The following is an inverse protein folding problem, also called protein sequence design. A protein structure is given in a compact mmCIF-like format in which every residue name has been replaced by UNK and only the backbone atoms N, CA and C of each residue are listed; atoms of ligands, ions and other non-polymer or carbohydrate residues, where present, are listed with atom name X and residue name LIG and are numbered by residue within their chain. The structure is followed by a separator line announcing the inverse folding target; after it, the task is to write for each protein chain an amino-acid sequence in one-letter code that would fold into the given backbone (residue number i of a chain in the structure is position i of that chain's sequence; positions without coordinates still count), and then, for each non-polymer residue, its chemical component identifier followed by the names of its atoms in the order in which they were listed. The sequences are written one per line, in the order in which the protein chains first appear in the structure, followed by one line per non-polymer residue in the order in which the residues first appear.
data_IF_441760960798
#
_entry.id   IF_441760960798
#
_cell.length_a   1.000
_cell.length_b   1.000
_cell.length_c   1.000
_cell.angle_alpha   90.00
_cell.angle_beta   90.00
_cell.angle_gamma   90.00
#
_symmetry.space_group_name_H-M   'P 1'
#
loop_
_entity.id
_entity.type
_entity.pdbx_description
1 polymer ?
#
# COMPACT_ATOMS: atom_id res chain seq x y z
N UNK A 1 -11.02 41.80 21.48
CA UNK A 1 -10.77 41.00 20.49
C UNK A 1 -11.90 39.74 21.20
N UNK A 2 -11.94 38.87 19.87
CA UNK A 2 -12.64 37.64 19.97
C UNK A 2 -12.17 36.91 20.66
N UNK A 3 -12.69 36.12 21.67
CA UNK A 3 -12.12 35.10 22.59
C UNK A 3 -12.07 33.21 21.81
N UNK A 4 -11.13 33.01 21.98
CA UNK A 4 -11.04 31.80 20.75
C UNK A 4 -10.41 30.48 21.87
N UNK A 5 -10.34 30.71 22.91
CA UNK A 5 -9.55 29.92 24.01
C UNK A 5 -10.35 28.71 24.12
N UNK A 6 -11.58 28.43 23.81
CA UNK A 6 -12.79 27.16 23.62
C UNK A 6 -11.91 26.40 22.31
N UNK A 7 -11.09 27.02 21.39
CA UNK A 7 -10.89 26.32 19.97
C UNK A 7 -9.57 26.03 20.39
N UNK A 8 -8.29 26.77 21.25
CA UNK A 8 -6.90 26.63 20.31
C UNK A 8 -6.39 26.16 22.01
N UNK A 9 -5.64 24.99 21.77
CA UNK A 9 -5.11 24.10 23.32
C UNK A 9 -4.13 25.31 23.91
N UNK A 10 -4.40 25.24 25.21
CA UNK A 10 -3.25 26.22 26.43
C UNK A 10 -1.89 25.36 26.20
N UNK A 11 -0.65 25.56 25.29
CA UNK A 11 0.41 25.15 25.00
C UNK A 11 1.34 25.89 25.15
N UNK A 12 2.36 25.24 25.71
CA UNK A 12 3.58 25.91 24.68
C UNK A 12 4.06 25.15 24.66
N UNK A 13 5.67 25.68 23.54
CA UNK A 13 6.74 24.66 22.91
C UNK A 13 8.20 24.58 23.49
N UNK A 14 8.91 23.39 23.89
CA UNK A 14 10.40 23.31 24.13
C UNK A 14 10.97 22.88 23.30
N UNK A 15 12.14 22.70 23.45
CA UNK A 15 13.14 21.20 22.77
C UNK A 15 13.25 20.93 24.03
N UNK A 16 13.36 19.66 24.09
CA UNK A 16 13.90 18.98 25.53
C UNK A 16 14.69 17.52 25.07
N UNK A 17 15.27 17.45 25.88
CA UNK A 17 16.61 16.16 26.01
C UNK A 17 15.59 15.09 25.89
N UNK A 18 15.85 13.72 25.11
CA UNK A 18 15.28 12.98 24.90
C UNK A 18 15.57 12.12 26.38
N UNK A 19 16.72 12.04 27.23
CA UNK A 19 16.53 11.29 28.80
C UNK A 19 16.21 12.30 29.10
N UNK A 20 15.37 13.40 29.15
CA UNK A 20 14.23 13.51 30.33
C UNK A 20 13.22 13.70 29.54
N UNK A 21 12.82 13.29 29.19
CA UNK A 21 11.33 12.38 28.84
C UNK A 21 11.08 10.98 29.28
N UNK A 22 9.94 10.71 29.81
CA UNK A 22 9.28 9.64 30.63
C UNK A 22 8.64 8.99 29.50
N UNK A 23 8.46 7.56 28.67
CA UNK A 23 7.39 7.67 28.25
C UNK A 23 7.41 5.92 28.93
N UNK A 24 6.18 5.09 28.09
CA UNK A 24 5.88 3.62 28.58
C UNK A 24 4.75 3.58 29.59
N UNK A 25 4.05 4.27 29.81
CA UNK A 25 2.75 4.75 30.30
C UNK A 25 1.85 3.24 30.45
N UNK A 26 0.98 3.23 31.22
CA UNK A 26 0.45 1.54 31.13
C UNK A 26 -0.44 1.81 30.34
N UNK A 27 -1.39 2.53 29.76
CA UNK A 27 -2.09 2.94 28.49
C UNK A 27 -1.88 3.09 27.03
N UNK A 28 -0.61 2.79 27.01
CA UNK A 28 0.66 2.60 26.00
C UNK A 28 1.15 1.32 25.44
N UNK A 29 0.84 1.89 24.08
CA UNK A 29 1.41 0.59 23.26
C UNK A 29 3.20 -0.11 23.02
N UNK A 30 3.32 -1.27 23.39
CA UNK A 30 4.93 -1.54 23.44
C UNK A 30 5.37 -1.16 21.71
N UNK A 31 6.56 -0.34 22.10
CA UNK A 31 7.51 0.02 20.69
C UNK A 31 7.74 -0.98 19.82
N UNK A 32 7.41 -0.65 18.83
CA UNK A 32 8.03 -1.86 17.56
C UNK A 32 9.24 -1.34 17.32
N UNK A 33 10.60 -2.07 17.48
CA UNK A 33 11.81 -2.05 17.55
C UNK A 33 12.23 -2.14 15.64
N UNK A 34 11.42 -2.59 14.85
CA UNK A 34 11.24 -3.02 13.63
C UNK A 34 10.46 -1.87 13.04
N UNK A 35 9.70 -0.90 13.51
CA UNK A 35 9.18 0.16 12.89
C UNK A 35 10.13 1.53 12.78
N UNK A 36 10.95 1.47 14.38
CA UNK A 36 12.26 2.41 14.05
C UNK A 36 13.00 2.26 13.44
N UNK A 37 13.67 0.87 13.29
CA UNK A 37 14.67 0.62 12.24
C UNK A 37 14.44 0.77 11.06
N UNK A 38 13.44 0.78 10.58
CA UNK A 38 13.26 1.10 8.83
C UNK A 38 12.92 2.41 9.09
N UNK A 39 11.99 3.21 10.10
CA UNK A 39 11.66 4.66 9.80
C UNK A 39 13.55 5.70 9.90
N UNK A 40 13.91 4.99 10.54
CA UNK A 40 15.06 5.92 10.63
C UNK A 40 16.04 5.47 9.80
N UNK A 41 16.12 3.85 8.56
CA UNK A 41 16.48 4.12 7.08
C UNK A 41 16.11 5.14 6.26
N UNK A 42 14.79 5.89 6.25
CA UNK A 42 14.33 6.27 5.56
C UNK A 42 14.15 7.98 6.41
N UNK A 43 14.79 8.51 7.79
CA UNK A 43 14.86 9.57 8.08
C UNK A 43 14.85 10.76 7.58
N UNK A 44 14.11 11.91 7.45
CA UNK A 44 13.74 13.12 7.22
C UNK A 44 13.80 14.13 8.14
N UNK A 45 14.22 14.80 8.84
CA UNK A 45 13.61 15.71 9.57
C UNK A 45 12.28 17.06 9.72
N UNK A 46 12.37 16.45 8.07
CA UNK A 46 10.99 17.85 8.23
C UNK A 46 10.16 16.62 8.10
N UNK A 47 9.71 15.43 8.15
CA UNK A 47 8.53 14.58 8.71
C UNK A 47 8.26 14.68 10.42
N UNK A 48 8.95 15.14 11.12
CA UNK A 48 9.16 15.00 12.69
C UNK A 48 7.75 16.31 12.86
N UNK A 49 7.29 15.26 13.66
CA UNK A 49 6.20 16.34 13.89
C UNK A 49 6.23 16.45 16.26
N UNK A 50 6.24 17.44 16.07
CA UNK A 50 6.35 17.94 17.82
C UNK A 50 5.83 16.83 18.79
N UNK A 51 6.51 15.90 19.74
CA UNK A 51 6.52 15.09 20.51
C UNK A 51 5.04 16.15 21.45
N UNK A 52 4.11 15.06 22.27
CA UNK A 52 2.78 16.27 23.11
C UNK A 52 3.55 15.31 24.39
N UNK A 53 3.79 16.52 25.37
CA UNK A 53 4.31 16.01 26.51
C UNK A 53 2.86 16.79 27.41
N UNK A 54 3.03 15.98 28.73
CA UNK A 54 2.14 16.31 29.58
C UNK A 54 3.15 16.50 31.00
N UNK A 55 3.31 17.93 31.36
CA UNK A 55 4.52 17.74 32.62
C UNK A 55 3.44 18.13 33.85
N UNK A 56 4.01 17.25 34.65
CA UNK A 56 3.15 16.94 36.39
C UNK A 56 4.21 17.14 37.38
N UNK A 57 3.91 17.97 38.02
CA UNK A 57 4.74 17.78 38.60
C UNK A 57 6.42 18.05 38.56
N UNK A 58 6.84 18.56 37.35
CA UNK A 58 8.20 19.02 37.02
C UNK A 58 8.56 17.29 35.98
N UNK A 59 7.97 16.60 35.66
CA UNK A 59 8.21 15.52 35.28
C UNK A 59 7.57 15.51 33.91
N UNK A 60 8.12 15.53 32.86
CA UNK A 60 7.37 15.60 30.87
C UNK A 60 7.40 13.87 30.41
N UNK A 61 5.78 13.75 30.82
CA UNK A 61 5.31 12.34 30.15
C UNK A 61 5.48 12.55 29.15
N UNK A 62 5.63 11.76 27.72
CA UNK A 62 5.41 11.80 26.56
C UNK A 62 4.08 10.64 26.56
N UNK A 63 2.94 11.12 25.67
CA UNK A 63 1.95 10.58 25.43
C UNK A 63 1.28 10.44 23.99
N UNK A 64 1.92 10.97 23.03
CA UNK A 64 2.17 11.16 21.69
C UNK A 64 3.53 11.32 21.18
N UNK A 65 3.90 10.81 20.25
CA UNK A 65 5.71 10.80 19.63
C UNK A 65 6.87 9.90 20.29
N UNK A 66 6.18 8.72 20.72
CA UNK A 66 7.30 8.09 21.15
C UNK A 66 8.06 6.96 20.62
N UNK A 67 7.42 6.76 19.23
CA UNK A 67 8.29 6.29 18.08
C UNK A 67 9.43 7.36 17.44
N UNK A 68 9.08 8.68 18.11
CA UNK A 68 9.64 9.81 17.07
C UNK A 68 10.68 9.94 17.61
N UNK A 69 10.32 9.95 19.38
CA UNK A 69 11.54 10.00 20.35
C UNK A 69 12.91 9.08 20.38
N UNK A 70 12.34 7.50 19.63
CA UNK A 70 13.09 6.54 19.74
C UNK A 70 14.08 6.56 18.10
N UNK A 71 13.37 6.90 17.31
CA UNK A 71 13.69 7.08 15.72
C UNK A 71 14.60 8.36 16.07
N UNK A 72 14.47 9.54 16.35
CA UNK A 72 15.92 10.51 16.62
C UNK A 72 17.09 10.29 17.31
N UNK A 73 16.57 9.60 18.58
CA UNK A 73 17.64 8.88 19.23
C UNK A 73 18.49 8.05 18.51
N UNK A 74 17.77 6.93 17.94
CA UNK A 74 18.79 5.71 16.92
C UNK A 74 19.67 6.65 15.84
N UNK A 75 18.94 8.00 15.71
CA UNK A 75 19.84 8.13 14.09
C UNK A 75 20.74 8.98 14.72
N UNK A 76 20.26 10.23 15.79
CA UNK A 76 21.43 10.83 16.32
C UNK A 76 22.62 9.99 17.04
N UNK A 77 22.39 8.72 17.47
CA UNK A 77 23.27 8.26 17.93
C UNK A 77 23.42 8.64 19.83
N UNK A 78 22.42 9.57 20.32
CA UNK A 78 22.29 10.37 21.52
C UNK A 78 20.50 10.37 22.04
N UNK A 79 20.89 10.10 22.96
CA UNK A 79 19.92 10.62 24.30
C UNK A 79 19.77 11.90 24.88
N UNK A 80 20.64 12.75 24.55
CA UNK A 80 20.68 14.13 24.70
C UNK A 80 20.45 15.34 24.20
N UNK A 81 20.41 14.31 22.09
CA UNK A 81 19.66 15.03 21.59
C UNK A 81 18.42 15.98 21.60
N UNK A 82 17.73 16.82 21.32
CA UNK A 82 16.48 17.73 22.03
C UNK A 82 15.85 17.33 20.91
N UNK A 83 14.05 17.33 21.35
CA UNK A 83 13.32 17.13 20.27
C UNK A 83 12.14 18.43 21.09
N UNK A 84 11.51 18.87 19.75
CA UNK A 84 10.58 19.82 20.01
C UNK A 84 9.36 19.20 20.48
N UNK A 85 9.13 19.52 21.77
CA UNK A 85 7.63 19.38 22.56
C UNK A 85 6.70 20.16 22.50
N UNK A 86 5.44 19.76 22.50
CA UNK A 86 4.32 20.50 23.08
C UNK A 86 3.67 20.12 24.37
N UNK A 87 3.82 21.51 25.20
CA UNK A 87 3.44 20.42 26.18
C UNK A 87 2.35 20.75 26.94
N UNK A 88 1.44 20.35 27.64
CA UNK A 88 0.68 20.72 28.66
C UNK A 88 0.60 20.62 29.78
N UNK A 89 0.91 21.38 30.39
CA UNK A 89 0.74 21.92 32.38
C UNK A 89 -0.87 21.68 33.25
N UNK A 90 -1.76 21.03 32.34
CA UNK A 90 -2.74 21.27 32.83
C UNK A 90 -3.41 19.52 32.45
N UNK A 91 -2.84 18.53 31.99
CA UNK A 91 -3.48 17.24 31.93
C UNK A 91 -2.73 16.53 32.71
N UNK A 92 -4.18 15.73 33.47
CA UNK A 92 -3.95 14.65 34.16
C UNK A 92 -3.87 13.16 33.49
N UNK A 93 -3.67 12.10 34.09
CA UNK A 93 -3.14 10.96 33.27
C UNK A 93 -4.67 10.02 32.49
N UNK A 94 -5.64 10.28 33.50
CA UNK A 94 -6.99 9.77 32.91
C UNK A 94 -7.37 10.62 31.52
N UNK A 95 -6.86 11.80 31.54
CA UNK A 95 -7.18 12.62 30.31
C UNK A 95 -6.38 12.41 29.02
N UNK A 96 -5.18 11.90 29.31
CA UNK A 96 -3.77 11.53 28.36
C UNK A 96 -4.44 9.80 27.90
N UNK A 97 -4.62 8.97 28.79
CA UNK A 97 -5.25 7.67 28.33
C UNK A 97 -6.46 8.16 27.29
N UNK A 98 -7.59 9.06 27.93
CA UNK A 98 -8.71 9.17 26.53
C UNK A 98 -8.06 9.85 25.73
N UNK A 99 -7.20 10.44 25.43
CA UNK A 99 -6.90 11.04 24.48
C UNK A 99 -6.18 9.94 23.23
N UNK A 100 -5.31 9.36 24.09
CA UNK A 100 -4.80 7.83 23.36
C UNK A 100 -5.86 7.27 22.63
N UNK A 101 -6.66 6.57 23.60
CA UNK A 101 -7.74 5.51 23.42
C UNK A 101 -8.43 6.29 21.75
N UNK A 102 -8.68 7.68 21.69
CA UNK A 102 -9.44 8.45 20.97
C UNK A 102 -8.20 9.03 19.71
N UNK A 103 -7.39 8.94 19.86
CA UNK A 103 -6.13 9.21 18.85
C UNK A 103 -6.70 8.86 17.22
N UNK A 104 -6.21 7.63 16.84
CA UNK A 104 -6.81 7.51 15.50
C UNK A 104 -8.39 7.16 15.22
N UNK A 105 -9.37 7.43 15.73
CA UNK A 105 -10.50 7.15 16.05
C UNK A 105 -10.88 8.02 14.79
N UNK A 106 -10.44 8.84 14.95
CA UNK A 106 -10.84 10.24 13.59
C UNK A 106 -9.81 10.53 12.31
N UNK A 107 -8.68 9.59 12.44
CA UNK A 107 -7.65 10.03 11.41
C UNK A 107 -7.92 9.08 10.37
N UNK A 108 -8.14 9.72 9.01
CA UNK A 108 -8.30 8.71 7.67
C UNK A 108 -6.62 8.36 7.19
N UNK A 109 -6.28 7.35 6.75
CA UNK A 109 -5.16 7.05 6.49
C UNK A 109 -5.48 7.55 5.13
N UNK A 110 -4.04 8.03 4.73
CA UNK A 110 -3.98 8.11 2.97
C UNK A 110 -3.96 6.89 2.24
N UNK A 111 -5.26 7.35 0.88
CA UNK A 111 -5.27 6.12 -0.02
C UNK A 111 -4.25 6.17 -0.75
N UNK A 112 -3.44 4.81 -0.66
CA UNK A 112 -2.44 4.32 -2.42
C UNK A 112 -2.10 5.52 -3.71
N UNK A 113 -3.49 6.15 -3.83
CA UNK A 113 -3.95 6.64 -5.61
C UNK A 113 -3.07 7.94 -4.70
N UNK A 114 -3.39 8.62 -3.39
CA UNK A 114 -3.13 9.92 -2.83
C UNK A 114 -1.76 10.20 -2.72
N UNK A 115 -1.35 8.61 -2.26
CA UNK A 115 0.19 8.65 -2.32
C UNK A 115 0.85 9.13 -3.30
N UNK A 116 0.90 8.46 -4.39
CA UNK A 116 1.50 7.96 -5.62
C UNK A 116 1.23 9.24 -6.15
N UNK A 117 0.16 10.08 -6.19
CA UNK A 117 -0.02 11.44 -6.86
C UNK A 117 1.34 12.25 -6.11
N UNK A 118 1.21 12.69 -4.93
CA UNK A 118 1.62 13.02 -4.43
C UNK A 118 3.19 12.57 -4.63
N UNK A 119 4.00 11.66 -4.88
CA UNK A 119 4.93 10.96 -5.60
C UNK A 119 5.31 11.75 -6.63
N UNK A 120 4.52 11.41 -7.63
CA UNK A 120 4.63 11.99 -8.61
C UNK A 120 4.30 13.75 -8.96
N UNK A 121 3.67 14.83 -8.12
CA UNK A 121 4.48 16.05 -7.67
C UNK A 121 5.85 16.16 -7.21
N UNK A 122 6.26 14.81 -6.50
CA UNK A 122 7.48 15.32 -5.88
C UNK A 122 8.32 14.79 -7.19
N UNK A 123 8.29 15.08 -8.39
CA UNK A 123 8.78 14.33 -9.37
C UNK A 123 9.94 12.93 -8.94
N UNK A 124 9.24 11.92 -8.32
CA UNK A 124 9.75 10.74 -7.39
C UNK A 124 9.96 10.12 -9.31
N UNK A 125 11.09 9.45 -9.09
CA UNK A 125 11.29 9.13 -10.62
C UNK A 125 10.65 7.68 -11.04
N UNK A 126 10.59 6.85 -10.18
CA UNK A 126 9.54 5.72 -9.85
C UNK A 126 8.54 5.54 -10.41
N UNK A 127 7.38 7.23 -9.76
CA UNK A 127 6.15 7.02 -9.92
C UNK A 127 5.93 7.44 -11.54
N UNK A 128 7.07 8.58 -11.92
CA UNK A 128 6.84 9.36 -13.08
C UNK A 128 6.84 8.10 -14.33
N UNK A 129 7.95 7.20 -13.92
CA UNK A 129 8.34 5.98 -15.08
C UNK A 129 7.18 5.02 -14.84
N UNK A 130 5.94 4.92 -14.07
CA UNK A 130 5.36 3.65 -14.01
C UNK A 130 4.08 4.66 -14.53
N UNK A 131 3.98 5.96 -14.25
CA UNK A 131 2.56 6.93 -14.93
C UNK A 131 3.01 7.36 -16.61
N UNK A 132 4.18 7.32 -17.20
CA UNK A 132 4.55 7.49 -18.63
C UNK A 132 4.42 6.44 -18.89
N UNK A 133 4.91 5.43 -18.37
CA UNK A 133 4.76 3.77 -18.89
C UNK A 133 2.86 3.90 -19.09
N UNK A 134 2.27 3.71 -18.29
CA UNK A 134 0.79 3.36 -18.12
C UNK A 134 0.08 4.20 -19.26
N UNK A 135 0.38 5.67 -19.27
CA UNK A 135 0.04 6.77 -20.28
C UNK A 135 0.60 6.24 -21.82
N UNK A 136 1.78 5.68 -21.99
CA UNK A 136 1.89 5.19 -23.55
C UNK A 136 1.02 3.95 -23.74
N UNK A 137 0.17 3.25 -22.85
CA UNK A 137 -0.66 2.48 -23.61
C UNK A 137 -2.18 2.83 -23.78
N UNK A 138 -2.38 4.15 -23.45
CA UNK A 138 -3.55 4.95 -23.43
C UNK A 138 -4.53 4.91 -22.21
N UNK A 139 -3.68 4.54 -21.08
CA UNK A 139 -4.43 4.05 -20.07
C UNK A 139 -4.34 5.58 -19.03
N UNK A 140 -4.74 5.05 -18.29
CA UNK A 140 -4.71 6.40 -17.09
C UNK A 140 -5.00 6.20 -15.68
N UNK A 141 -4.32 6.62 -14.86
CA UNK A 141 -4.76 6.16 -13.50
C UNK A 141 -5.59 7.19 -12.47
N UNK A 142 -5.96 6.84 -11.87
CA UNK A 142 -7.28 7.76 -11.35
C UNK A 142 -8.17 6.78 -10.40
N UNK A 143 -8.98 7.45 -9.65
CA UNK A 143 -9.72 6.75 -7.99
C UNK A 143 -10.99 6.05 -8.47
N UNK A 144 -11.60 6.19 -9.75
CA UNK A 144 -12.75 6.01 -10.27
C UNK A 144 -12.84 4.77 -11.49
N UNK A 145 -13.09 3.65 -10.93
CA UNK A 145 -13.02 2.65 -12.17
C UNK A 145 -13.62 2.79 -13.20
N UNK A 146 -13.57 2.85 -14.46
CA UNK A 146 -14.00 3.14 -15.32
C UNK A 146 -12.76 2.21 -16.77
N UNK A 147 -13.10 2.26 -17.91
CA UNK A 147 -12.76 1.59 -19.12
C UNK A 147 -11.30 2.78 -19.49
N UNK A 148 -10.06 1.93 -19.49
CA UNK A 148 -8.78 2.78 -19.77
C UNK A 148 -8.75 3.23 -18.21
N UNK A 149 -9.01 2.87 -16.79
CA UNK A 149 -8.87 3.48 -15.64
C UNK A 149 -8.02 2.57 -14.47
N UNK A 150 -6.65 2.69 -14.49
CA UNK A 150 -6.27 1.79 -13.35
C UNK A 150 -6.60 2.60 -11.91
N UNK A 151 -7.19 1.89 -11.42
CA UNK A 151 -7.34 2.25 -9.74
C UNK A 151 -6.05 1.44 -9.25
N UNK A 152 -6.00 0.34 -9.31
CA UNK A 152 -5.33 -0.46 -8.28
C UNK A 152 -3.45 -0.27 -8.56
N UNK A 153 -3.47 1.23 -7.74
CA UNK A 153 -2.22 1.90 -7.68
C UNK A 153 -0.78 1.10 -7.38
N UNK A 154 -1.47 0.43 -6.23
CA UNK A 154 -0.48 -0.70 -5.29
C UNK A 154 -0.02 -1.56 -6.16
N UNK A 155 -0.86 -1.94 -6.86
CA UNK A 155 -0.30 -3.61 -8.28
C UNK A 155 0.42 -2.81 -8.99
N UNK A 156 0.69 -2.03 -10.11
CA UNK A 156 1.44 -1.27 -10.13
C UNK A 156 3.00 -0.84 -10.04
N UNK A 157 2.99 -0.76 -8.70
CA UNK A 157 4.31 -0.44 -7.97
C UNK A 157 4.92 -1.63 -6.99
N UNK A 158 3.98 -2.58 -6.99
CA UNK A 158 4.97 -3.89 -6.28
C UNK A 158 5.35 -4.88 -7.69
N UNK A 159 4.68 -4.83 -8.68
CA UNK A 159 5.08 -5.41 -9.69
C UNK A 159 6.41 -5.02 -10.32
N UNK A 160 6.27 -3.67 -10.37
CA UNK A 160 7.33 -2.81 -10.57
C UNK A 160 8.69 -2.98 -9.63
N UNK A 161 8.68 -2.56 -8.19
CA UNK A 161 9.47 -3.19 -7.28
C UNK A 161 10.26 -4.82 -7.91
N UNK A 162 9.15 -5.73 -7.55
CA UNK A 162 9.50 -6.77 -7.44
C UNK A 162 10.00 -7.67 -8.68
N UNK A 163 9.70 -7.12 -10.07
CA UNK A 163 9.68 -8.00 -10.91
C UNK A 163 10.43 -7.55 -12.35
N UNK A 164 10.27 -5.93 -11.66
CA UNK A 164 11.01 -4.82 -12.61
C UNK A 164 10.25 -4.58 -13.49
N UNK A 165 10.10 -3.25 -14.63
CA UNK A 165 10.01 -2.47 -15.45
C UNK A 165 9.81 -3.43 -16.84
N UNK A 166 10.14 -4.30 -16.82
CA UNK A 166 9.86 -5.02 -18.45
C UNK A 166 8.68 -5.88 -18.35
N UNK A 167 8.30 -6.64 -16.71
CA UNK A 167 7.47 -7.36 -16.44
C UNK A 167 6.18 -6.26 -16.30
N UNK A 168 6.18 -5.59 -15.80
CA UNK A 168 5.42 -4.13 -16.22
C UNK A 168 4.77 -3.99 -17.11
N UNK A 169 5.51 -3.52 -18.14
CA UNK A 169 5.32 -3.35 -19.25
C UNK A 169 4.39 -4.27 -20.21
N UNK A 170 5.45 -5.31 -20.04
CA UNK A 170 4.57 -6.75 -21.12
C UNK A 170 3.29 -7.19 -20.20
N UNK A 171 3.00 -6.79 -18.85
CA UNK A 171 1.20 -7.13 -18.28
C UNK A 171 0.97 -6.43 -19.00
N UNK A 172 0.86 -4.78 -18.58
CA UNK A 172 -0.41 -4.06 -19.21
C UNK A 172 -0.57 -4.23 -20.59
N UNK A 173 0.47 -4.61 -21.47
CA UNK A 173 0.40 -4.34 -23.07
C UNK A 173 -0.44 -5.99 -23.41
N UNK A 174 -0.29 -7.05 -22.28
CA UNK A 174 -1.05 -8.19 -22.41
C UNK A 174 -2.34 -7.72 -22.60
N UNK A 175 -2.67 -7.34 -20.73
CA UNK A 175 -3.92 -6.68 -20.04
C UNK A 175 -4.71 -5.95 -21.44
N UNK A 176 -4.07 -4.84 -22.10
CA UNK A 176 -4.85 -4.10 -23.03
C UNK A 176 -4.58 -4.92 -24.06
N UNK A 177 -3.79 -5.28 -24.73
CA UNK A 177 -4.41 -6.13 -26.14
C UNK A 177 -5.28 -7.75 -25.76
N UNK A 178 -5.92 -7.79 -24.90
CA UNK A 178 -6.63 -8.88 -24.49
C UNK A 178 -7.97 -8.59 -24.50
N UNK A 179 -8.09 -7.31 -23.50
CA UNK A 179 -9.52 -7.14 -22.99
C UNK A 179 -9.32 -5.98 -23.51
N UNK A 180 -8.86 -4.62 -24.27
CA UNK A 180 -9.10 -3.58 -24.72
C UNK A 180 -9.30 -2.48 -23.59
N UNK A 181 -8.77 -2.74 -22.24
CA UNK A 181 -8.73 -1.79 -21.18
C UNK A 181 -10.16 -1.52 -20.35
N UNK A 182 -11.08 -3.14 -20.03
CA UNK A 182 -11.89 -3.56 -19.55
C UNK A 182 -11.63 -3.28 -17.73
N UNK A 183 -12.38 -2.62 -17.29
CA UNK A 183 -12.08 -2.19 -15.72
C UNK A 183 -11.77 -3.52 -14.89
N UNK A 184 -12.78 -4.19 -15.26
CA UNK A 184 -12.33 -5.35 -14.71
C UNK A 184 -10.45 -5.98 -14.81
N UNK A 185 -10.08 -6.34 -15.99
CA UNK A 185 -9.05 -6.37 -16.49
C UNK A 185 -7.91 -5.67 -15.80
N UNK A 186 -8.16 -4.40 -15.40
CA UNK A 186 -7.20 -3.84 -14.46
C UNK A 186 -7.24 -3.91 -12.86
N UNK A 187 -7.73 -4.29 -12.63
CA UNK A 187 -7.92 -4.93 -11.20
C UNK A 187 -6.86 -5.21 -10.65
N UNK A 188 -6.03 -5.29 -9.70
CA UNK A 188 -5.27 -6.07 -8.74
C UNK A 188 -4.72 -7.32 -8.48
N UNK A 189 -5.91 -8.12 -8.89
CA UNK A 189 -5.66 -9.53 -9.56
C UNK A 189 -5.25 -10.14 -10.70
N UNK A 190 -6.01 -9.51 -11.70
CA UNK A 190 -5.85 -9.68 -13.09
C UNK A 190 -4.34 -8.77 -13.03
N UNK A 191 -3.75 -8.13 -13.00
CA UNK A 191 -2.46 -7.57 -13.45
C UNK A 191 -1.27 -8.13 -12.57
N UNK A 192 -1.31 -8.52 -11.40
CA UNK A 192 -0.47 -9.39 -10.98
C UNK A 192 -0.84 -10.84 -11.07
N UNK A 193 -1.68 -11.66 -11.42
CA UNK A 193 -1.74 -12.70 -12.44
C UNK A 193 -1.08 -12.77 -13.64
N UNK A 194 -1.40 -11.41 -14.43
CA UNK A 194 -0.54 -11.64 -15.73
C UNK A 194 0.79 -11.40 -15.10
N UNK A 195 1.01 -10.51 -14.67
CA UNK A 195 2.93 -10.47 -14.41
C UNK A 195 3.55 -11.71 -13.75
N UNK A 196 2.38 -12.37 -12.84
CA UNK A 196 3.37 -14.09 -12.62
C UNK A 196 3.61 -14.79 -13.76
N UNK A 197 2.48 -14.74 -14.66
CA UNK A 197 2.15 -15.38 -15.09
C UNK A 197 3.70 -15.20 -16.69
N UNK A 198 3.64 -13.73 -17.03
CA UNK A 198 5.00 -13.07 -17.69
C UNK A 198 6.47 -13.79 -16.69
N UNK A 199 6.27 -13.38 -15.61
CA UNK A 199 7.88 -13.17 -14.78
C UNK A 199 7.99 -15.25 -14.74
N UNK A 200 7.35 -16.37 -14.75
CA UNK A 200 6.97 -17.62 -14.69
C UNK A 200 7.54 -17.88 -16.04
N UNK A 201 6.71 -17.69 -17.08
CA UNK A 201 7.26 -17.92 -18.11
C UNK A 201 7.82 -17.34 -19.43
N UNK A 202 8.47 -16.26 -18.96
CA UNK A 202 9.42 -15.15 -20.05
C UNK A 202 9.15 -15.33 -21.42
N UNK A 203 10.21 -16.20 -22.13
CA UNK A 203 9.59 -15.81 -23.66
C UNK A 203 8.94 -17.43 -24.20
N UNK A 204 8.72 -18.56 -22.97
CA UNK A 204 8.40 -19.47 -23.56
C UNK A 204 6.83 -19.26 -22.98
N UNK A 205 6.09 -17.72 -22.85
CA UNK A 205 4.51 -17.58 -23.16
C UNK A 205 4.57 -16.33 -24.43
N UNK A 206 3.91 -17.05 -25.65
CA UNK A 206 3.52 -16.41 -25.91
C UNK A 206 2.55 -15.53 -26.50
N UNK A 207 2.72 -13.79 -26.69
CA UNK A 207 1.97 -12.98 -26.24
C UNK A 207 0.89 -13.07 -26.98
N UNK A 208 0.94 -13.13 -28.51
CA UNK A 208 -0.39 -13.86 -29.71
C UNK A 208 -0.99 -14.82 -28.94
N UNK A 209 -1.00 -15.98 -28.61
CA UNK A 209 -1.59 -17.14 -28.40
C UNK A 209 -1.95 -16.81 -27.13
N UNK A 210 -1.43 -16.07 -25.80
CA UNK A 210 -2.45 -15.48 -24.55
C UNK A 210 -2.98 -14.42 -24.69
N UNK A 211 -3.32 -14.02 -26.13
CA UNK A 211 -4.31 -12.66 -26.58
C UNK A 211 -5.78 -13.85 -27.00
N UNK A 212 -4.97 -14.47 -28.10
CA UNK A 212 -5.88 -15.43 -28.90
C UNK A 212 -7.02 -16.57 -27.60
N UNK A 213 -6.67 -16.75 -26.88
CA UNK A 213 -6.90 -18.41 -26.40
C UNK A 213 -7.44 -17.69 -24.81
N UNK A 214 -6.74 -16.69 -24.25
CA UNK A 214 -7.48 -16.26 -22.65
C UNK A 214 -7.98 -14.98 -22.82
N UNK A 215 -7.80 -14.41 -24.04
CA UNK A 215 -9.01 -13.13 -24.99
C UNK A 215 -10.09 -13.91 -25.33
N UNK A 216 -10.49 -15.42 -25.57
CA UNK A 216 -11.50 -16.36 -25.84
C UNK A 216 -12.80 -16.13 -24.68
N UNK A 217 -12.30 -15.98 -23.12
CA UNK A 217 -13.08 -15.83 -21.94
C UNK A 217 -13.01 -14.71 -21.94
N UNK A 218 -14.72 -14.35 -21.49
CA UNK A 218 -14.69 -12.55 -21.37
C UNK A 218 -14.35 -12.35 -19.28
N UNK A 219 -13.80 -11.32 -19.16
CA UNK A 219 -13.08 -11.07 -18.05
C UNK A 219 -14.15 -11.34 -17.03
N UNK A 220 -15.75 -11.90 -16.48
CA UNK A 220 -16.32 -12.26 -15.73
C UNK A 220 -16.60 -13.21 -15.95
N UNK A 221 -16.46 -13.76 -16.62
CA UNK A 221 -16.10 -15.47 -16.81
C UNK A 221 -14.42 -16.13 -16.42
N UNK A 222 -13.90 -15.22 -16.77
CA UNK A 222 -12.43 -15.73 -15.53
C UNK A 222 -12.37 -15.40 -14.52
N UNK A 223 -13.00 -13.99 -14.22
CA UNK A 223 -13.25 -13.91 -12.37
C UNK A 223 -13.59 -15.06 -11.77
N UNK A 224 -14.92 -15.41 -12.60
CA UNK A 224 -15.69 -16.92 -11.96
C UNK A 224 -15.01 -17.62 -11.84
N UNK A 225 -14.30 -18.15 -12.76
CA UNK A 225 -13.40 -19.40 -13.10
C UNK A 225 -11.87 -19.59 -12.21
N UNK A 226 -11.61 -18.11 -11.66
CA UNK A 226 -10.27 -17.89 -10.92
C UNK A 226 -11.21 -17.96 -9.29
N UNK A 227 -11.92 -17.71 -8.94
CA UNK A 227 -12.36 -17.63 -7.59
C UNK A 227 -13.25 -18.99 -7.18
N UNK A 228 -13.54 -19.96 -8.17
CA UNK A 228 -13.76 -21.25 -8.37
C UNK A 228 -12.90 -22.20 -7.60
N UNK A 229 -11.20 -21.32 -8.07
CA UNK A 229 -9.75 -22.13 -7.93
C UNK A 229 -9.66 -21.89 -6.20
N UNK A 230 -9.64 -20.41 -6.42
CA UNK A 230 -8.89 -20.21 -5.20
C UNK A 230 -8.89 -18.54 -5.22
N UNK A 231 -8.91 -18.44 -3.81
CA UNK A 231 -8.75 -16.59 -3.78
C UNK A 231 -7.39 -15.82 -4.32
N UNK A 232 -7.48 -14.52 -4.74
CA UNK A 232 -6.42 -13.83 -5.08
C UNK A 232 -5.81 -14.40 -6.51
N UNK A 233 -4.91 -13.64 -6.63
CA UNK A 233 -4.12 -13.34 -8.17
C UNK A 233 -3.67 -14.94 -8.55
N UNK A 234 -3.13 -15.74 -8.22
CA UNK A 234 -3.41 -17.03 -8.02
C UNK A 234 -4.50 -17.60 -8.49
N UNK A 235 -5.50 -17.64 -8.07
CA UNK A 235 -6.51 -18.36 -8.65
C UNK A 235 -6.46 -18.05 -10.28
N UNK A 236 -6.35 -16.60 -10.55
CA UNK A 236 -6.58 -16.00 -11.91
C UNK A 236 -5.58 -16.10 -12.67
N UNK A 237 -4.27 -16.43 -11.83
CA UNK A 237 -3.36 -16.99 -12.89
C UNK A 237 -3.11 -18.45 -12.91
N UNK A 238 -3.52 -18.93 -12.45
CA UNK A 238 -4.15 -20.93 -13.04
C UNK A 238 -4.69 -20.48 -13.81
N UNK A 239 -6.18 -19.99 -13.52
CA UNK A 239 -7.35 -20.13 -14.65
C UNK A 239 -6.99 -19.60 -16.34
N UNK A 240 -6.15 -18.45 -16.24
CA UNK A 240 -5.10 -17.90 -17.26
C UNK A 240 -4.48 -19.03 -18.01
N UNK A 241 -3.56 -19.79 -16.98
CA UNK A 241 -2.61 -20.94 -17.65
C UNK A 241 -3.94 -21.80 -17.97
N UNK A 242 -4.81 -22.37 -17.79
CA UNK A 242 -5.77 -23.66 -18.10
C UNK A 242 -6.26 -23.00 -19.65
N UNK A 243 -6.42 -21.92 -19.59
CA UNK A 243 -6.97 -21.13 -20.97
C UNK A 243 -5.66 -21.49 -21.77
N UNK A 244 -4.39 -20.80 -21.76
CA UNK A 244 -3.41 -20.71 -22.38
C UNK A 244 -3.02 -22.17 -23.02
N UNK A 245 -2.92 -22.94 -22.19
CA UNK A 245 -2.50 -24.22 -22.69
C UNK A 245 -3.88 -25.45 -23.17
N UNK A 246 -5.06 -24.94 -23.33
CA UNK A 246 -5.79 -25.55 -24.12
C UNK A 246 -5.64 -25.61 -25.55
N UNK A 247 -5.82 -26.94 -25.88
CA UNK A 247 -5.32 -27.16 -27.23
C UNK A 247 -3.73 -26.64 -27.78
N UNK A 248 -3.46 -27.27 -26.60
CA UNK A 248 -1.69 -26.78 -26.55
C UNK A 248 -0.64 -27.93 -27.11
N UNK A 249 -0.12 -27.73 -28.59
CA UNK A 249 1.25 -28.87 -28.36
C UNK A 249 1.93 -28.72 -27.49
N UNK A 250 2.50 -27.63 -26.93
CA UNK A 250 3.40 -27.96 -26.13
C UNK A 250 2.82 -26.83 -24.92
N UNK A 251 2.24 -27.47 -23.60
CA UNK A 251 1.50 -26.92 -22.79
C UNK A 251 2.78 -25.88 -21.55
N UNK A 252 2.38 -24.91 -20.97
CA UNK A 252 2.97 -24.47 -20.00
C UNK A 252 3.13 -25.51 -19.26
N UNK A 253 4.40 -25.55 -17.90
CA UNK A 253 4.14 -26.48 -17.08
C UNK A 253 3.90 -25.62 -15.77
N UNK A 254 3.11 -26.05 -14.91
CA UNK A 254 2.20 -26.10 -13.90
C UNK A 254 2.87 -25.30 -12.84
N UNK A 255 4.46 -25.95 -12.74
CA UNK A 255 5.38 -26.30 -11.31
C UNK A 255 5.64 -24.72 -12.05
N UNK A 256 6.23 -24.11 -12.78
CA UNK A 256 6.90 -22.82 -13.40
C UNK A 256 5.90 -22.02 -12.79
N UNK A 257 4.59 -21.56 -12.27
CA UNK A 257 3.80 -21.00 -11.75
C UNK A 257 3.72 -20.69 -10.17
N UNK A 258 4.49 -21.88 -9.68
CA UNK A 258 4.82 -22.30 -8.28
C UNK A 258 6.24 -22.14 -7.85
N UNK A 259 7.12 -22.00 -9.14
CA UNK A 259 8.67 -22.19 -8.03
C UNK A 259 8.81 -20.57 -8.06
N UNK A 260 9.71 -20.76 -6.91
CA UNK A 260 10.40 -19.44 -6.51
C UNK A 260 11.69 -19.05 -7.39
N UNK A 261 11.11 -18.44 -8.51
CA UNK A 261 11.84 -17.87 -10.04
C UNK A 261 12.01 -16.42 -8.59
N UNK A 262 13.28 -16.00 -9.04
CA UNK A 262 14.29 -15.46 -8.11
C UNK A 262 13.50 -13.97 -8.04
N UNK A 263 12.51 -13.96 -7.15
CA UNK A 263 11.13 -12.75 -6.92
C UNK A 263 9.86 -13.63 -6.18
N UNK A 264 10.09 -14.28 -5.01
CA UNK A 264 8.99 -14.57 -4.29
C UNK A 264 7.67 -14.54 -4.55
N UNK A 265 6.90 -15.26 -5.47
CA UNK A 265 5.35 -14.86 -6.01
C UNK A 265 4.23 -15.00 -4.65
N UNK A 266 4.73 -15.32 -3.47
CA UNK A 266 3.78 -15.72 -2.10
C UNK A 266 3.77 -13.55 -1.96
N UNK A 267 4.30 -13.08 -2.34
CA UNK A 267 4.11 -11.91 -1.51
C UNK A 267 3.20 -10.91 -2.53
N UNK A 268 2.75 -10.73 -3.59
CA UNK A 268 2.23 -10.04 -4.07
C UNK A 268 0.62 -9.95 -3.48
N UNK A 269 -0.26 -11.02 -2.91
CA UNK A 269 -1.50 -11.10 -2.55
C UNK A 269 -1.04 -10.33 -0.71
N UNK A 270 -0.41 -10.58 -0.52
CA UNK A 270 -0.35 -11.02 1.17
C UNK A 270 -0.81 -9.54 1.79
N UNK A 271 -0.46 -8.39 1.14
CA UNK A 271 -0.61 -6.97 1.39
C UNK A 271 -1.68 -6.29 0.55
N UNK A 272 -2.35 -6.68 -0.07
CA UNK A 272 -3.40 -6.46 -0.65
C UNK A 272 -4.41 -5.33 0.02
N UNK A 273 -4.83 -3.68 0.11
CA UNK A 273 -5.67 -3.28 1.43
C UNK A 273 -7.14 -4.17 0.99
N UNK A 274 -8.09 -4.08 1.92
CA UNK A 274 -9.33 -4.13 2.01
C UNK A 274 -10.37 -3.41 0.93
N UNK A 275 -9.62 -2.13 0.77
CA UNK A 275 -10.05 -1.50 -0.33
C UNK A 275 -9.91 -1.74 -2.01
N UNK A 276 -8.63 -2.81 -1.80
CA UNK A 276 -8.83 -3.21 -3.18
C UNK A 276 -8.92 -4.45 -3.46
N UNK A 277 -9.46 -5.14 -2.66
CA UNK A 277 -10.50 -6.53 -2.59
C UNK A 277 -11.65 -5.93 -3.33
N UNK A 278 -11.63 -6.59 -4.81
CA UNK A 278 -12.77 -5.94 -5.60
C UNK A 278 -14.22 -6.55 -4.53
N UNK A 279 -14.66 -4.77 -5.35
CA UNK A 279 -16.10 -4.80 -4.56
C UNK A 279 -17.39 -5.79 -5.25
N UNK A 280 -17.03 -6.21 -6.24
CA UNK A 280 -17.70 -6.91 -7.01
C UNK A 280 -17.95 -8.54 -5.93
N UNK A 281 -17.96 -8.39 -4.67
CA UNK A 281 -18.29 -9.11 -3.40
C UNK A 281 -18.73 -9.09 -2.44
N UNK A 282 -19.87 -7.75 -2.80
CA UNK A 282 -20.68 -7.07 -2.13
C UNK A 282 -22.34 -6.84 -2.72
N UNK A 283 -22.43 -7.28 -4.04
CA UNK A 283 -23.47 -6.78 -5.27
C UNK A 283 -24.26 -8.36 -4.90
N UNK A 284 -24.44 -8.74 -3.81
CA UNK A 284 -25.33 -9.76 -3.74
C UNK A 284 -26.66 -9.01 -4.30
N UNK A 285 -27.03 -9.93 -5.59
CA UNK A 285 -27.97 -9.75 -6.13
C UNK A 285 -29.35 -9.20 -5.63
N UNK A 286 -30.06 -8.20 -4.86
CA UNK A 286 -31.82 -7.68 -4.94
C UNK A 286 -31.76 -7.14 -6.43
N UNK A 287 -32.38 -8.24 -7.22
CA UNK A 287 -33.06 -8.35 -8.51
C UNK A 287 -34.08 -9.51 -8.42
N UNK A 288 -35.23 -9.10 -7.70
CA UNK A 288 -36.06 -10.58 -8.24
C UNK A 288 -37.63 -10.82 -7.31
N UNK A 289 -38.51 -9.56 -7.82
CA UNK A 289 -40.20 -9.96 -7.61
C UNK A 289 -40.56 -9.77 -6.20
#
# INVERSE_FOLDING_TARGET
MPDFSMFVPNVHFEQIPIKNLVSNQEYQRTLSTAHVERAAEHFDLHQINPVKVSRRNGVNYVFNGQHTIEIVALVSGSRDTPVWCMIYDDLEYENEADIFANQMKYVKPLKPYEVFMANVEAENSKQLIIKDLVESYSLTIGQVKNYGVICAVSALERIYDKFGYHVLDRTLRLCVGTWEGDMNSLSANFLYAVARIVNAYGDALKDDLFKERIGAMSVKLLTRTAKERRPGSMGFAEAMLVAYNRKCKYPLRWNSLYEKNNGTTDGLDADLPDEERDESDTAEDYGGD
#
